data_IF_215460323894
#
_entry.id   IF_215460323894
#
_cell.length_a   1.000
_cell.length_b   1.000
_cell.length_c   1.000
_cell.angle_alpha   90.00
_cell.angle_beta   90.00
_cell.angle_gamma   90.00
#
_symmetry.space_group_name_H-M   'P 1'
#
loop_
_entity.id
_entity.type
_entity.pdbx_description
1 polymer ?
#
# COMPACT_ATOMS: atom_id res chain seq x y z
N UNK A 1 -21.91 1.13 -5.42
CA UNK A 1 -20.56 0.58 -5.34
C UNK A 1 -19.68 1.26 -5.06
N UNK A 2 -19.19 2.49 -6.57
CA UNK A 2 -18.41 3.50 -6.10
C UNK A 2 -17.97 4.19 -5.03
N UNK A 3 -18.85 4.85 -4.68
CA UNK A 3 -18.51 5.44 -3.68
C UNK A 3 -17.94 4.49 -2.19
N UNK A 4 -18.40 3.55 -2.53
CA UNK A 4 -18.49 2.39 -0.59
C UNK A 4 -17.20 2.31 -1.39
N UNK A 5 -16.29 1.64 -2.25
CA UNK A 5 -14.82 1.65 -2.40
C UNK A 5 -14.04 2.70 -2.50
N UNK A 6 -14.54 4.01 -2.99
CA UNK A 6 -13.49 5.24 -2.59
C UNK A 6 -13.83 5.53 -1.16
N UNK A 7 -14.87 5.85 -0.16
CA UNK A 7 -14.72 5.88 1.03
C UNK A 7 -13.55 4.94 1.46
N UNK A 8 -13.85 3.67 1.39
CA UNK A 8 -13.24 2.49 2.10
C UNK A 8 -11.72 2.62 1.77
N UNK A 9 -10.90 2.95 0.51
CA UNK A 9 -9.68 3.28 -0.29
C UNK A 9 -9.28 4.45 0.60
N UNK A 10 -10.29 5.18 1.21
CA UNK A 10 -9.67 6.79 1.81
C UNK A 10 -9.90 6.62 3.31
N UNK A 11 -10.80 5.76 3.95
CA UNK A 11 -10.82 5.56 5.27
C UNK A 11 -9.35 4.08 6.16
N UNK A 12 -8.77 3.50 4.70
CA UNK A 12 -8.35 2.48 5.23
C UNK A 12 -6.61 3.10 5.41
N UNK A 13 -6.41 4.08 4.83
CA UNK A 13 -4.89 4.34 4.93
C UNK A 13 -4.95 5.62 5.87
N UNK A 14 -5.88 6.26 5.94
CA UNK A 14 -5.67 7.58 7.20
C UNK A 14 -5.84 6.90 8.31
N UNK A 15 -6.78 5.43 8.80
CA UNK A 15 -6.86 4.76 10.11
C UNK A 15 -5.24 3.86 10.14
N UNK A 16 -4.64 3.72 8.89
CA UNK A 16 -3.42 3.28 8.83
C UNK A 16 -2.43 4.54 10.38
N UNK A 17 -2.70 6.05 9.20
CA UNK A 17 -1.61 6.73 9.89
C UNK A 17 -2.16 7.28 10.64
N UNK A 18 -3.42 6.61 11.91
CA UNK A 18 -4.07 7.58 12.71
C UNK A 18 -3.45 6.68 14.10
N UNK A 19 -3.39 5.39 13.80
CA UNK A 19 -3.31 4.49 14.94
C UNK A 19 -1.48 4.16 14.89
N UNK A 20 -1.34 4.42 16.16
CA UNK A 20 -0.09 4.12 17.05
C UNK A 20 0.38 2.94 16.69
N UNK A 21 1.77 2.41 16.05
CA UNK A 21 2.44 1.46 15.16
C UNK A 21 3.63 1.42 15.82
N UNK A 22 5.03 0.67 16.16
CA UNK A 22 5.98 0.91 16.24
C UNK A 22 6.60 1.21 14.85
N UNK A 23 7.83 2.12 15.09
CA UNK A 23 8.69 2.74 13.90
C UNK A 23 7.60 3.29 12.93
N UNK A 24 6.55 4.16 12.47
CA UNK A 24 5.70 4.28 11.92
C UNK A 24 5.13 5.57 11.86
N UNK A 25 4.82 6.50 11.10
CA UNK A 25 3.79 7.68 11.32
C UNK A 25 2.75 7.00 11.83
N UNK A 26 2.51 8.21 13.36
CA UNK A 26 0.75 8.13 13.60
C UNK A 26 0.46 9.17 13.90
N UNK A 27 -0.91 8.93 15.01
CA UNK A 27 -1.31 10.25 15.18
C UNK A 27 -0.35 11.02 15.91
N UNK A 28 0.28 10.45 16.81
CA UNK A 28 1.25 10.93 18.00
C UNK A 28 2.28 10.74 17.72
N UNK A 29 2.99 10.41 16.79
CA UNK A 29 4.53 10.42 16.39
C UNK A 29 5.02 10.40 14.87
N UNK A 30 5.56 11.71 14.40
CA UNK A 30 5.81 12.44 13.10
C UNK A 30 7.29 12.08 12.96
N UNK A 31 7.75 12.15 11.80
CA UNK A 31 9.09 12.52 11.19
C UNK A 31 9.41 13.73 10.95
N UNK A 32 10.29 14.17 10.68
CA UNK A 32 11.20 15.54 10.31
C UNK A 32 10.65 16.08 8.98
N UNK A 33 10.37 15.23 8.35
CA UNK A 33 9.46 15.16 6.66
C UNK A 33 8.84 14.72 6.37
N UNK A 34 7.99 13.92 7.17
CA UNK A 34 6.81 13.32 7.15
C UNK A 34 5.80 13.24 8.80
N UNK A 35 4.51 13.49 8.37
CA UNK A 35 3.87 13.64 9.76
C UNK A 35 2.25 13.26 9.23
N UNK A 36 1.40 12.65 10.38
CA UNK A 36 0.17 12.25 9.94
C UNK A 36 -1.02 13.46 9.03
N UNK A 37 -0.26 14.40 9.35
CA UNK A 37 -1.45 16.23 8.32
C UNK A 37 -1.15 15.45 6.81
N UNK A 38 0.23 15.03 6.41
CA UNK A 38 0.79 15.08 5.29
C UNK A 38 -0.21 13.60 4.76
N UNK A 39 -0.34 12.76 5.31
CA UNK A 39 -0.96 11.61 5.12
C UNK A 39 -3.05 11.72 4.78
N UNK A 40 -2.90 12.98 5.50
CA UNK A 40 -4.79 13.55 5.60
C UNK A 40 -4.69 14.38 4.44
N UNK A 41 -3.90 15.37 3.53
CA UNK A 41 -3.59 15.93 2.73
C UNK A 41 -3.94 15.09 1.43
N UNK A 42 -2.67 14.28 1.40
CA UNK A 42 -2.36 13.06 0.21
C UNK A 42 -3.30 12.39 -0.14
N UNK A 43 -3.99 12.01 1.03
CA UNK A 43 -5.21 10.33 0.91
C UNK A 43 -6.76 11.28 0.67
N UNK A 44 -6.88 12.21 0.86
CA UNK A 44 -7.98 12.95 0.46
C UNK A 44 -8.29 13.67 -0.80
N UNK A 45 -6.85 14.19 -1.30
CA UNK A 45 -6.63 14.38 -2.73
C UNK A 45 -7.03 13.10 -3.81
N UNK A 46 -6.66 12.03 -3.49
CA UNK A 46 -6.79 11.11 -4.58
C UNK A 46 -8.14 10.94 -4.83
N UNK A 47 -9.16 11.31 -4.35
CA UNK A 47 -11.02 10.56 -4.23
C UNK A 47 -10.63 10.41 -5.37
N UNK A 48 -11.07 11.82 -6.34
CA UNK A 48 -11.42 11.65 -7.65
C UNK A 48 -10.95 10.54 -8.34
N UNK A 49 -9.78 10.60 -8.58
CA UNK A 49 -8.84 9.61 -9.01
C UNK A 49 -9.58 8.34 -8.86
N UNK A 50 -9.54 8.15 -7.57
CA UNK A 50 -10.17 6.71 -7.01
C UNK A 50 -11.75 6.45 -7.58
N UNK A 51 -12.87 7.31 -7.75
CA UNK A 51 -13.65 7.42 -8.01
C UNK A 51 -13.55 7.19 -9.93
N UNK A 52 -12.59 7.57 -10.34
CA UNK A 52 -12.73 7.30 -11.93
C UNK A 52 -11.90 5.87 -12.47
N UNK A 53 -11.28 5.34 -10.94
CA UNK A 53 -10.55 3.74 -10.88
C UNK A 53 -11.80 3.14 -11.12
N UNK A 54 -12.46 3.41 -10.03
CA UNK A 54 -14.05 2.32 -9.90
C UNK A 54 -14.71 2.71 -10.69
N UNK A 55 -14.86 3.69 -11.44
CA UNK A 55 -15.48 3.88 -12.84
C UNK A 55 -15.35 3.13 -13.91
N UNK A 56 -13.61 3.03 -14.06
CA UNK A 56 -13.28 2.22 -15.11
C UNK A 56 -13.69 0.51 -15.09
N UNK A 57 -13.59 0.59 -13.29
CA UNK A 57 -13.69 -0.71 -13.19
C UNK A 57 -15.45 -1.61 -13.16
N UNK A 58 -16.19 -0.24 -13.00
CA UNK A 58 -17.48 -0.87 -13.76
C UNK A 58 -18.05 -1.03 -15.21
N UNK A 59 -17.18 -0.30 -15.50
CA UNK A 59 -17.29 -0.67 -17.36
C UNK A 59 -16.64 -1.61 -17.88
N UNK A 60 -15.49 -2.24 -16.99
CA UNK A 60 -15.04 -2.95 -17.66
C UNK A 60 -16.00 -4.51 -17.31
N UNK A 61 -16.01 -4.51 -15.76
CA UNK A 61 -17.02 -5.51 -15.38
C UNK A 61 -18.38 -5.83 -16.51
N UNK A 62 -18.95 -4.98 -16.99
CA UNK A 62 -19.84 -5.02 -17.85
C UNK A 62 -19.50 -5.20 -19.30
N UNK A 63 -18.55 -5.12 -19.84
CA UNK A 63 -17.62 -5.32 -21.24
C UNK A 63 -17.99 -4.40 -21.73
N UNK A 64 -18.03 -2.98 -21.31
CA UNK A 64 -17.96 -1.87 -22.22
C UNK A 64 -16.57 -0.93 -22.07
N UNK A 65 -15.53 -1.29 -21.58
CA UNK A 65 -14.17 -1.26 -21.68
C UNK A 65 -13.16 -2.43 -21.67
N UNK A 66 -12.12 -2.69 -22.12
CA UNK A 66 -11.40 -3.57 -22.25
C UNK A 66 -10.34 -3.71 -21.20
N UNK A 67 -10.03 -4.69 -20.60
CA UNK A 67 -8.86 -4.52 -18.90
C UNK A 67 -7.67 -3.88 -19.62
N UNK A 68 -7.21 -3.77 -20.93
CA UNK A 68 -5.93 -3.27 -21.64
C UNK A 68 -6.20 -1.62 -21.43
N UNK A 69 -7.75 -1.65 -21.48
CA UNK A 69 -7.60 0.30 -21.70
C UNK A 69 -7.81 0.92 -20.19
N UNK A 70 -7.56 0.22 -19.82
CA UNK A 70 -7.80 0.19 -17.70
C UNK A 70 -7.48 1.82 -17.38
N UNK A 71 -5.98 1.66 -18.09
CA UNK A 71 -5.06 3.03 -17.96
C UNK A 71 -4.75 2.77 -16.27
N UNK A 72 -4.28 2.20 -15.77
CA UNK A 72 -4.08 2.03 -14.47
C UNK A 72 -2.46 2.39 -14.27
N UNK A 73 -1.39 2.38 -14.79
CA UNK A 73 -0.03 3.83 -14.62
C UNK A 73 -0.61 4.98 -14.94
N UNK A 74 -1.28 5.09 -16.04
CA UNK A 74 -1.92 6.82 -15.72
C UNK A 74 -2.79 7.14 -14.52
N UNK A 75 -3.73 6.19 -14.04
CA UNK A 75 -4.69 6.21 -13.09
C UNK A 75 -3.68 6.75 -11.79
N UNK A 76 -2.67 5.62 -11.57
CA UNK A 76 -1.35 5.70 -10.57
C UNK A 76 -0.99 7.66 -10.73
N UNK A 77 -0.31 7.64 -11.55
CA UNK A 77 0.42 8.95 -11.63
C UNK A 77 -0.62 10.28 -11.20
N UNK A 78 -1.56 10.44 -12.08
CA UNK A 78 -2.32 11.28 -11.86
C UNK A 78 -3.21 11.37 -10.14
N UNK A 79 -3.22 10.13 -9.61
CA UNK A 79 -3.45 10.23 -8.13
C UNK A 79 -2.15 10.83 -7.40
N UNK A 80 -0.78 10.27 -7.54
CA UNK A 80 0.60 10.83 -7.03
C UNK A 80 0.76 12.18 -7.10
N UNK A 81 0.28 12.94 -8.76
CA UNK A 81 0.32 14.32 -9.23
C UNK A 81 -0.42 15.03 -8.20
N UNK A 82 -2.23 14.84 -7.93
CA UNK A 82 -3.02 15.20 -6.72
C UNK A 82 -2.43 15.17 -5.62
N UNK A 83 -1.44 13.96 -5.25
CA UNK A 83 -1.51 14.37 -4.07
C UNK A 83 -0.08 15.44 -3.24
N UNK A 84 0.83 15.21 -4.86
CA UNK A 84 1.88 16.26 -4.49
C UNK A 84 1.54 17.81 -4.88
N UNK A 85 -0.25 17.75 -5.37
CA UNK A 85 -0.53 19.23 -5.36
C UNK A 85 -1.00 20.24 -3.93
N UNK A 86 -1.27 19.06 -2.93
CA UNK A 86 -1.53 18.97 -1.32
C UNK A 86 -0.31 19.40 -0.71
N UNK A 87 0.95 18.73 -0.65
CA UNK A 87 1.99 18.55 0.61
C UNK A 87 3.19 18.18 -0.63
N UNK A 88 4.28 18.56 -0.08
CA UNK A 88 5.51 18.31 -0.23
C UNK A 88 6.88 17.19 0.16
N UNK A 89 5.85 16.24 1.01
CA UNK A 89 6.28 14.92 1.08
C UNK A 89 5.70 13.93 0.34
N UNK A 90 6.11 12.46 0.39
CA UNK A 90 5.71 11.11 -0.25
C UNK A 90 4.88 10.17 0.39
N UNK A 91 3.54 10.56 1.25
CA UNK A 91 2.66 9.99 2.47
C UNK A 91 2.42 8.73 1.77
N UNK A 92 2.16 8.43 0.43
CA UNK A 92 1.19 7.49 -0.02
C UNK A 92 1.05 6.74 -1.07
N UNK A 93 2.66 7.20 -2.04
CA UNK A 93 2.92 6.30 -2.96
C UNK A 93 2.59 4.96 -3.23
N UNK A 94 3.02 4.53 -2.12
CA UNK A 94 2.48 2.82 -2.21
C UNK A 94 1.30 2.36 -2.01
N UNK A 95 0.51 2.63 -1.16
CA UNK A 95 -0.42 2.56 -0.59
C UNK A 95 -1.58 3.37 -2.30
N UNK A 96 -1.55 3.94 -2.69
CA UNK A 96 -1.66 4.43 -4.35
C UNK A 96 -1.60 3.49 -5.12
N UNK A 97 -0.27 3.18 -5.26
CA UNK A 97 0.11 2.18 -6.43
C UNK A 97 -0.87 0.71 -5.96
N UNK A 98 -0.28 -0.12 -4.98
CA UNK A 98 -1.78 -0.75 -4.60
C UNK A 98 -2.90 -1.16 -4.27
N UNK A 99 -3.73 0.25 -4.01
CA UNK A 99 -5.20 0.77 -4.33
C UNK A 99 -5.77 0.82 -5.44
N UNK A 100 -5.25 1.33 -6.44
CA UNK A 100 -5.58 1.55 -8.10
C UNK A 100 -6.55 0.69 -8.72
N UNK A 101 -5.05 -0.70 -8.82
CA UNK A 101 -5.89 -1.55 -9.22
C UNK A 101 -6.42 -2.71 -9.10
N UNK A 102 -6.38 -2.64 -7.51
CA UNK A 102 -7.59 -3.06 -6.39
C UNK A 102 -8.82 -2.56 -6.15
N UNK A 103 -8.66 -1.83 -6.63
CA UNK A 103 -10.27 -0.62 -6.95
C UNK A 103 -10.55 -0.39 -7.82
N UNK A 104 -10.21 -0.78 -8.86
CA UNK A 104 -10.62 -1.42 -10.30
C UNK A 104 -11.50 -2.86 -10.13
N UNK A 105 -10.24 -3.92 -10.18
CA UNK A 105 -11.33 -4.85 -9.47
C UNK A 105 -11.80 -5.36 -8.77
N UNK A 106 -12.43 -4.57 -7.55
CA UNK A 106 -13.64 -4.83 -6.60
C UNK A 106 -14.69 -3.90 -7.43
N UNK A 107 -13.78 -2.88 -8.48
CA UNK A 107 -15.19 -2.44 -9.02
C UNK A 107 -16.22 -3.58 -10.45
N UNK A 108 -15.22 -4.00 -10.76
CA UNK A 108 -15.65 -5.28 -11.67
C UNK A 108 -15.61 -6.38 -11.40
N UNK A 109 -15.93 -6.59 -9.71
CA UNK A 109 -16.14 -7.74 -9.70
C UNK A 109 -17.42 -8.24 -8.43
N UNK A 110 -18.13 -8.94 -8.12
CA UNK A 110 -19.55 -9.34 -7.14
C UNK A 110 -18.68 -8.81 -5.56
N UNK A 111 -17.83 -9.73 -5.12
CA UNK A 111 -16.85 -9.37 -3.74
C UNK A 111 -15.53 -9.60 -4.26
N UNK A 112 -15.01 -9.39 -2.38
CA UNK A 112 -13.65 -9.07 -2.11
C UNK A 112 -12.48 -10.67 -3.01
N UNK A 113 -13.04 -11.78 -3.07
CA UNK A 113 -12.52 -12.60 -3.23
C UNK A 113 -12.49 -13.25 -4.55
N UNK A 114 -13.48 -12.79 -5.43
CA UNK A 114 -13.24 -12.31 -6.92
C UNK A 114 -12.67 -11.51 -7.31
N UNK A 115 -12.71 -10.27 -7.08
CA UNK A 115 -11.65 -9.45 -6.66
C UNK A 115 -10.00 -9.54 -7.22
N UNK A 116 -9.78 -10.45 -5.97
CA UNK A 116 -8.22 -11.33 -6.49
C UNK A 116 -8.42 -11.53 -7.37
N UNK A 117 -9.01 -12.16 -7.34
CA UNK A 117 -8.99 -13.35 -8.84
C UNK A 117 -8.59 -12.38 -10.33
N UNK A 118 -9.33 -11.37 -10.64
CA UNK A 118 -8.95 -10.42 -11.56
C UNK A 118 -7.77 -9.73 -11.35
N UNK A 119 -6.99 -9.53 -10.47
CA UNK A 119 -5.33 -8.86 -10.51
C UNK A 119 -4.60 -9.52 -11.43
N UNK A 120 -4.43 -10.83 -11.78
CA UNK A 120 -3.82 -10.94 -12.38
C UNK A 120 -3.97 -10.73 -13.93
N UNK A 121 -5.29 -10.94 -14.45
CA UNK A 121 -5.42 -10.08 -15.49
C UNK A 121 -5.26 -8.81 -16.07
N UNK A 122 -5.81 -8.01 -14.87
CA UNK A 122 -5.24 -6.24 -15.28
C UNK A 122 -3.64 -6.53 -15.24
N UNK A 123 -3.02 -6.78 -14.63
CA UNK A 123 -1.84 -6.96 -14.78
C UNK A 123 -1.21 -7.76 -15.74
N UNK A 124 -1.50 -8.46 -16.41
CA UNK A 124 -1.48 -8.87 -18.09
C UNK A 124 -1.89 -8.34 -18.93
N UNK A 125 -3.07 -7.79 -18.55
CA UNK A 125 -3.41 -6.79 -19.76
C UNK A 125 -2.86 -5.06 -20.04
N UNK A 126 -2.55 -4.94 -19.04
CA UNK A 126 -1.49 -3.87 -19.21
C UNK A 126 -0.90 -3.36 -20.31
N UNK A 127 -0.64 -2.56 -20.60
CA UNK A 127 0.20 -1.65 -21.70
C UNK A 127 1.73 -1.56 -21.15
N UNK A 128 2.32 -1.60 -22.23
CA UNK A 128 3.57 -0.57 -21.57
C UNK A 128 2.93 0.79 -21.66
N UNK A 129 2.83 1.34 -21.94
CA UNK A 129 2.19 3.03 -21.00
C UNK A 129 2.00 2.82 -20.23
N UNK A 130 1.40 1.72 -19.25
CA UNK A 130 0.68 1.55 -18.14
C UNK A 130 2.39 1.77 -17.40
N UNK A 131 3.28 0.89 -18.17
CA UNK A 131 4.66 1.02 -17.30
C UNK A 131 5.05 2.55 -17.50
N UNK A 132 5.03 2.79 -18.56
CA UNK A 132 5.61 4.27 -18.81
C UNK A 132 5.09 6.00 -17.94
N UNK A 133 2.96 5.20 -17.31
CA UNK A 133 2.87 6.37 -16.54
C UNK A 133 3.67 6.09 -14.89
N UNK A 134 3.23 4.51 -14.64
CA UNK A 134 4.08 4.76 -13.66
C UNK A 134 5.47 4.78 -13.32
N UNK A 135 6.67 5.32 -14.15
CA UNK A 135 7.68 5.47 -14.17
C UNK A 135 7.93 7.37 -13.91
N UNK A 136 6.72 7.47 -14.50
CA UNK A 136 6.52 8.87 -14.12
C UNK A 136 5.91 9.40 -13.02
N UNK A 137 5.16 8.22 -12.63
CA UNK A 137 4.26 8.47 -10.80
C UNK A 137 5.53 8.32 -10.01
N UNK A 138 6.64 7.71 -10.41
CA UNK A 138 7.67 7.16 -9.51
C UNK A 138 8.61 8.13 -9.33
N UNK A 139 8.81 9.18 -10.48
CA UNK A 139 9.83 10.37 -10.72
C UNK A 139 8.89 11.53 -9.46
N UNK A 140 7.66 11.39 -10.16
CA UNK A 140 7.23 12.13 -9.09
C UNK A 140 7.09 12.25 -7.72
N UNK A 141 6.79 11.51 -7.26
CA UNK A 141 6.91 10.47 -6.00
C UNK A 141 8.14 10.34 -5.35
N UNK A 142 9.16 10.83 -6.11
CA UNK A 142 10.84 10.46 -5.72
C UNK A 142 10.91 9.15 -4.55
N UNK A 143 10.56 8.16 -4.25
CA UNK A 143 11.19 7.42 -3.22
C UNK A 143 12.30 6.96 -2.84
N UNK A 144 12.89 7.16 -1.67
CA UNK A 144 14.41 6.90 -0.97
C UNK A 144 15.01 5.22 -1.82
N UNK A 145 15.47 5.22 -2.04
CA UNK A 145 16.31 3.62 -2.53
C UNK A 145 16.21 2.91 -3.52
N UNK A 146 15.73 4.13 -4.52
CA UNK A 146 15.74 3.26 -6.28
C UNK A 146 17.06 3.57 -6.53
N UNK A 147 17.31 2.31 -7.17
CA UNK A 147 18.81 1.86 -7.82
C UNK A 147 18.72 2.74 -9.19
N UNK A 148 19.96 3.30 -9.32
CA UNK A 148 20.04 3.66 -10.71
C UNK A 148 21.49 2.81 -11.25
N UNK A 149 21.66 2.83 -12.66
CA UNK A 149 22.21 3.00 -13.82
C UNK A 149 21.97 1.31 -14.05
N UNK A 150 20.89 0.67 -14.23
CA UNK A 150 20.69 -0.54 -14.30
C UNK A 150 19.42 -0.61 -15.50
N UNK A 151 19.09 -1.69 -15.52
CA UNK A 151 18.03 -2.26 -16.61
C UNK A 151 17.02 -2.06 -16.61
N UNK A 152 16.29 -1.16 -17.17
CA UNK A 152 15.34 -0.22 -16.93
C UNK A 152 15.11 0.80 -16.13
N UNK A 153 16.34 1.33 -15.38
CA UNK A 153 16.58 2.78 -14.49
C UNK A 153 15.25 3.64 -14.68
N UNK A 154 14.27 3.93 -13.92
CA UNK A 154 13.84 4.56 -13.77
C UNK A 154 13.30 6.39 -14.08
N UNK A 155 15.11 6.32 -13.40
CA UNK A 155 15.59 8.17 -13.74
C UNK A 155 16.04 8.47 -15.03
N UNK A 156 16.06 6.86 -16.02
CA UNK A 156 16.93 7.21 -17.34
C UNK A 156 15.98 7.63 -18.19
N UNK A 157 16.11 8.64 -19.41
CA UNK A 157 15.08 8.92 -20.06
C UNK A 157 15.39 7.79 -21.56
N UNK A 158 16.32 6.85 -21.75
CA UNK A 158 17.05 6.02 -22.29
C UNK A 158 15.67 4.52 -21.98
N UNK A 159 15.42 5.04 -20.75
CA UNK A 159 14.35 3.80 -20.27
C UNK A 159 13.20 3.49 -20.83
N UNK A 160 12.41 4.53 -21.33
CA UNK A 160 11.32 4.70 -22.32
C UNK A 160 11.73 3.98 -23.44
N UNK A 161 12.16 4.33 -24.31
CA UNK A 161 12.87 3.43 -25.28
C UNK A 161 12.96 1.97 -25.59
N UNK A 162 13.49 1.85 -24.45
CA UNK A 162 13.84 0.10 -23.76
C UNK A 162 12.42 -0.18 -23.65
N UNK A 163 12.00 -0.15 -23.01
CA UNK A 163 10.81 -0.56 -22.00
C UNK A 163 9.62 -0.68 -23.47
N UNK A 164 9.56 0.22 -24.59
CA UNK A 164 8.73 0.19 -25.49
C UNK A 164 9.53 -1.46 -26.29
N UNK A 165 10.57 -1.41 -26.76
CA UNK A 165 11.24 -2.38 -27.61
C UNK A 165 11.12 -4.04 -27.18
N UNK A 166 11.25 -3.60 -25.57
CA UNK A 166 11.39 -4.98 -24.73
C UNK A 166 9.48 -5.01 -24.73
N UNK A 167 8.68 -4.66 -24.83
CA UNK A 167 6.99 -4.86 -24.74
C UNK A 167 6.93 -5.01 -23.37
N UNK A 168 7.69 -4.37 -22.29
CA UNK A 168 7.73 -4.50 -20.47
C UNK A 168 6.06 -3.51 -20.30
N UNK A 169 5.03 -4.39 -19.85
CA UNK A 169 3.98 -4.20 -19.24
C UNK A 169 4.09 -4.42 -17.54
N UNK A 170 2.86 -3.91 -16.65
CA UNK A 170 2.93 -4.09 -15.42
C UNK A 170 3.31 -5.34 -14.99
N UNK A 171 2.83 -6.30 -15.63
CA UNK A 171 3.11 -7.85 -14.94
C UNK A 171 4.71 -8.58 -15.34
N UNK A 172 5.40 -7.65 -16.35
CA UNK A 172 6.29 -8.08 -16.56
C UNK A 172 7.23 -7.01 -15.73
N UNK A 173 7.24 -5.77 -15.17
CA UNK A 173 7.47 -5.06 -14.70
C UNK A 173 8.16 -5.47 -13.23
N UNK A 174 6.93 -6.49 -12.81
CA UNK A 174 6.58 -6.82 -11.74
C UNK A 174 7.50 -8.13 -11.30
N UNK A 175 7.30 -8.55 -12.47
CA UNK A 175 8.66 -9.82 -12.37
C UNK A 175 9.90 -9.67 -11.92
N UNK A 176 10.45 -8.50 -12.58
CA UNK A 176 11.68 -8.08 -12.62
C UNK A 176 11.66 -7.42 -11.18
N UNK A 177 11.16 -7.03 -10.69
CA UNK A 177 10.91 -6.24 -9.54
C UNK A 177 10.70 -6.45 -8.32
N UNK A 178 9.89 -7.71 -7.87
CA UNK A 178 8.87 -8.29 -7.03
C UNK A 178 9.96 -8.19 -5.86
N UNK A 179 11.70 -9.03 -6.27
CA UNK A 179 12.65 -9.23 -4.87
C UNK A 179 12.98 -7.71 -4.38
N UNK A 180 13.08 -6.92 -4.88
CA UNK A 180 12.89 -5.36 -4.57
C UNK A 180 11.98 -4.55 -4.02
N UNK A 181 10.73 -4.82 -4.27
CA UNK A 181 9.68 -4.37 -3.65
C UNK A 181 8.68 -4.87 -3.91
N UNK A 182 8.20 -5.09 -2.61
CA UNK A 182 6.95 -5.91 -2.00
C UNK A 182 5.47 -5.67 -2.85
N UNK A 183 5.38 -4.53 -3.50
CA UNK A 183 4.20 -3.98 -3.99
C UNK A 183 4.12 -4.76 -5.39
N UNK A 184 5.20 -5.19 -6.09
CA UNK A 184 5.34 -5.83 -7.68
C UNK A 184 4.95 -7.59 -6.95
N UNK A 185 5.10 -7.87 -5.90
CA UNK A 185 4.82 -9.19 -5.18
C UNK A 185 3.67 -9.16 -4.61
N UNK A 186 3.05 -8.30 -4.70
CA UNK A 186 1.92 -8.35 -4.16
C UNK A 186 0.68 -8.45 -5.56
N UNK A 187 1.41 -7.37 -6.80
CA UNK A 187 0.40 -7.56 -7.92
C UNK A 187 0.56 -9.17 -8.66
N UNK A 188 1.85 -9.69 -8.41
CA UNK A 188 2.19 -10.72 -9.25
C UNK A 188 1.22 -12.41 -7.94
N UNK A 189 1.04 -11.93 -6.98
CA UNK A 189 0.82 -13.37 -5.82
C UNK A 189 -1.17 -12.86 -5.95
N UNK A 190 -1.84 -11.71 -6.63
CA UNK A 190 -3.01 -11.21 -6.54
C UNK A 190 -3.18 -10.95 -4.64
N UNK A 191 -2.14 -9.94 -4.57
CA UNK A 191 -2.17 -9.12 -2.98
C UNK A 191 -2.70 -10.71 -1.86
N UNK A 192 -1.33 -11.36 -2.02
CA UNK A 192 -1.35 -12.33 -1.04
C UNK A 192 -1.21 -11.87 0.77
N UNK A 193 -0.29 -10.72 0.77
CA UNK A 193 -0.15 -10.04 2.23
C UNK A 193 -1.32 -9.30 2.45
N UNK A 194 -1.61 -8.55 1.51
CA UNK A 194 -2.67 -7.73 1.94
C UNK A 194 -3.89 -8.28 2.27
N UNK A 195 -4.46 -9.56 1.70
CA UNK A 195 -5.29 -10.62 1.85
C UNK A 195 -5.46 -11.38 3.24
N UNK A 196 -4.18 -11.58 3.40
CA UNK A 196 -3.92 -12.36 4.58
C UNK A 196 -4.06 -11.71 5.98
N UNK A 197 -3.53 -10.55 5.41
CA UNK A 197 -3.54 -9.64 6.58
C UNK A 197 -4.81 -8.79 6.99
N UNK A 198 -5.90 -8.96 5.90
CA UNK A 198 -7.49 -8.62 6.15
C UNK A 198 -8.11 -9.53 6.96
N UNK A 199 -7.76 -10.89 6.54
CA UNK A 199 -8.52 -11.73 7.21
C UNK A 199 -7.79 -12.26 8.32
N UNK A 200 -6.81 -12.05 8.90
CA UNK A 200 -6.12 -11.33 10.15
C UNK A 200 -6.92 -10.68 11.08
N UNK A 201 -6.53 -9.19 11.00
CA UNK A 201 -7.59 -8.00 11.09
C UNK A 201 -9.41 -8.42 11.45
N UNK A 202 -9.81 -9.41 10.47
CA UNK A 202 -10.99 -9.89 10.60
C UNK A 202 -11.23 -11.01 12.34
N UNK A 203 -10.29 -11.47 12.33
CA UNK A 203 -10.00 -12.57 13.50
C UNK A 203 -10.19 -11.62 14.83
N UNK A 204 -9.07 -10.95 14.54
CA UNK A 204 -8.80 -9.71 15.85
C UNK A 204 -9.62 -9.17 16.30
N UNK A 205 -11.11 -8.41 15.46
CA UNK A 205 -12.18 -7.33 15.97
C UNK A 205 -12.94 -7.43 16.88
N UNK A 206 -13.06 -9.27 17.25
CA UNK A 206 -13.87 -9.77 17.86
C UNK A 206 -13.27 -9.57 19.29
N UNK A 207 -12.15 -9.60 19.56
CA UNK A 207 -11.44 -10.03 20.72
C UNK A 207 -10.47 -9.21 21.06
N UNK A 208 -10.25 -7.97 20.16
CA UNK A 208 -9.78 -6.91 20.61
C UNK A 208 -10.19 -5.23 19.74
N UNK A 209 -10.22 -4.41 21.32
CA UNK A 209 -10.38 -2.86 20.23
C UNK A 209 -9.51 -2.66 19.32
N UNK A 210 -10.34 -1.78 18.37
CA UNK A 210 -9.93 -1.46 16.93
C UNK A 210 -8.12 -1.18 16.55
N UNK A 211 -7.64 -0.43 17.59
CA UNK A 211 -6.24 0.11 17.90
C UNK A 211 -5.43 -0.77 18.05
N UNK A 212 -5.79 -1.67 19.48
CA UNK A 212 -5.11 -2.88 19.47
C UNK A 212 -4.96 -4.27 18.63
N UNK A 213 -6.52 -3.95 17.72
CA UNK A 213 -6.20 -5.46 16.71
C UNK A 213 -5.29 -5.16 15.20
N UNK A 214 -5.05 -3.87 15.19
CA UNK A 214 -4.79 -2.70 13.84
C UNK A 214 -3.17 -2.82 14.67
N UNK A 215 -2.69 -2.68 15.97
CA UNK A 215 -1.44 -2.90 16.74
C UNK A 215 -0.63 -4.30 16.52
N UNK A 216 -1.59 -5.12 16.74
CA UNK A 216 -1.11 -6.49 17.17
C UNK A 216 -0.77 -7.48 15.77
N UNK A 217 -2.15 -6.82 14.59
CA UNK A 217 -1.57 -7.55 13.16
C UNK A 217 -0.53 -6.63 12.49
N UNK A 218 -0.34 -5.31 12.70
CA UNK A 218 1.18 -4.94 12.72
C UNK A 218 2.38 -5.64 12.91
N UNK A 219 2.33 -5.95 13.94
CA UNK A 219 3.52 -7.00 15.13
C UNK A 219 3.79 -8.16 13.82
N UNK A 220 2.39 -9.03 13.95
CA UNK A 220 2.91 -10.24 13.20
C UNK A 220 3.01 -10.20 11.78
N UNK A 221 2.61 -9.04 11.56
CA UNK A 221 3.24 -8.94 10.00
C UNK A 221 4.42 -8.52 9.63
N UNK A 222 5.28 -7.59 10.44
CA UNK A 222 6.61 -6.95 10.57
C UNK A 222 7.10 -8.58 11.37
N UNK A 223 7.00 -9.11 12.11
CA UNK A 223 7.41 -10.53 12.55
C UNK A 223 8.12 -11.57 11.17
N UNK A 224 6.59 -11.41 10.35
CA UNK A 224 6.98 -12.49 9.77
C UNK A 224 7.22 -12.65 7.99
N UNK A 225 7.89 -10.99 7.58
CA UNK A 225 8.02 -10.37 6.74
C UNK A 225 9.46 -9.05 6.59
N UNK A 226 9.65 -9.33 5.69
CA UNK A 226 11.28 -8.18 5.92
C UNK A 226 10.48 -7.30 5.12
N UNK A 227 10.42 -6.06 5.67
CA UNK A 227 10.42 -4.89 4.81
C UNK A 227 11.00 -4.28 3.82
N UNK A 228 10.38 -4.08 2.49
CA UNK A 228 10.99 -3.55 1.50
C UNK A 228 11.65 -2.22 1.56
N UNK A 229 11.48 -1.62 2.16
CA UNK A 229 11.62 -0.11 1.97
C UNK A 229 13.22 0.00 3.11
N UNK A 230 12.54 -0.67 4.62
CA UNK A 230 13.49 -0.33 5.24
C UNK A 230 15.31 -2.02 5.00
N UNK A 231 15.02 -2.61 3.85
CA UNK A 231 16.11 -2.88 3.30
C UNK A 231 16.48 -2.29 2.44
N UNK A 232 16.03 -1.75 1.70
CA UNK A 232 16.69 -0.11 0.40
C UNK A 232 17.30 0.74 0.93
N UNK A 233 16.73 0.78 2.52
CA UNK A 233 17.33 2.53 3.07
C UNK A 233 18.67 2.28 4.21
N UNK A 234 18.84 1.01 5.03
CA UNK A 234 19.64 0.33 5.86
C UNK A 234 20.21 -1.10 5.31
N UNK A 235 19.52 -1.72 4.66
CA UNK A 235 20.10 -2.87 4.21
C UNK A 235 19.33 -3.90 4.92
N UNK A 236 19.96 -5.47 3.92
CA UNK A 236 19.47 -6.70 4.17
C UNK A 236 18.92 -7.34 5.82
N UNK A 237 20.32 -6.93 6.47
CA UNK A 237 20.67 -7.18 7.83
C UNK A 237 19.85 -6.61 9.15
N UNK A 238 19.94 -4.85 8.80
CA UNK A 238 18.96 -4.44 9.31
C UNK A 238 17.40 -4.49 9.55
N UNK A 239 17.18 -5.15 8.63
CA UNK A 239 15.66 -5.40 7.88
C UNK A 239 15.36 -6.62 8.76
N UNK A 240 16.05 -7.40 8.78
CA UNK A 240 15.87 -8.84 9.04
C UNK A 240 16.24 -8.53 10.67
N UNK A 241 16.78 -7.73 11.07
CA UNK A 241 17.00 -7.26 12.80
C UNK A 241 15.78 -6.71 13.42
N UNK A 242 15.01 -5.97 12.56
CA UNK A 242 13.54 -5.46 12.66
C UNK A 242 12.75 -6.77 12.86
N UNK A 243 12.42 -7.27 11.89
CA UNK A 243 12.02 -8.36 11.70
C UNK A 243 11.96 -9.36 13.04
N UNK A 244 12.95 -9.93 13.13
CA UNK A 244 13.34 -10.98 14.59
C UNK A 244 12.76 -10.19 16.35
N UNK A 245 13.50 -8.87 15.97
CA UNK A 245 12.84 -8.05 17.32
C UNK A 245 11.01 -7.83 17.27
N UNK A 246 10.52 -7.77 16.24
CA UNK A 246 8.74 -7.41 16.32
C UNK A 246 8.42 -9.25 16.90
N UNK A 247 9.32 -10.10 16.37
CA UNK A 247 8.75 -11.24 16.98
C UNK A 247 9.28 -11.90 18.62
N UNK A 248 10.36 -11.29 18.69
CA UNK A 248 10.45 -11.07 20.12
C UNK A 248 9.50 -10.07 21.00
N UNK A 249 8.76 -9.18 20.44
CA UNK A 249 7.39 -8.48 21.57
C UNK A 249 6.99 -9.18 21.51
N UNK A 250 6.20 -10.27 20.27
CA UNK A 250 4.99 -11.21 20.21
C UNK A 250 5.23 -11.91 21.01
N UNK A 251 6.82 -12.45 21.51
CA UNK A 251 6.94 -13.60 22.41
C UNK A 251 6.95 -12.81 23.77
N UNK A 252 6.35 -11.86 24.08
CA UNK A 252 7.24 -11.16 25.32
C UNK A 252 8.34 -10.85 25.59
N UNK A 253 9.33 -11.15 24.94
CA UNK A 253 10.62 -10.87 25.77
C UNK A 253 11.26 -9.68 25.33
N UNK A 254 10.90 -8.56 24.69
CA UNK A 254 10.60 -7.25 24.39
C UNK A 254 9.50 -6.58 24.58
N UNK A 255 9.44 -5.15 24.98
CA UNK A 255 8.65 -4.31 25.19
C UNK A 255 8.24 -3.75 23.90
N UNK A 256 6.63 -3.48 23.60
CA UNK A 256 6.34 -2.79 22.25
C UNK A 256 7.51 -1.02 22.43
N UNK A 257 7.16 -0.48 23.41
CA UNK A 257 8.04 0.59 23.75
C UNK A 257 9.59 0.61 23.38
N UNK A 258 10.24 -0.35 23.84
CA UNK A 258 11.51 -0.31 23.78
C UNK A 258 11.70 -0.59 22.58
N UNK A 259 11.30 -1.79 21.94
CA UNK A 259 10.88 -1.80 20.37
C UNK A 259 10.65 -0.75 19.49
N UNK A 260 9.84 -0.06 19.84
CA UNK A 260 9.73 1.56 19.32
C UNK A 260 10.91 2.67 19.16
N UNK A 261 11.41 2.49 20.91
CA UNK A 261 12.55 3.43 20.59
C UNK A 261 13.67 2.42 19.47
N UNK A 262 13.94 1.09 19.36
CA UNK A 262 14.74 0.77 18.74
C UNK A 262 14.37 1.06 17.34
N UNK A 263 13.63 1.35 16.64
CA UNK A 263 12.56 1.21 15.63
C UNK A 263 13.37 3.43 14.76
N UNK A 264 13.32 3.96 16.19
CA UNK A 264 13.27 5.58 15.95
C UNK A 264 14.92 6.03 16.54
N UNK A 265 15.74 5.05 16.96
CA UNK A 265 16.84 5.39 16.85
C UNK A 265 17.69 5.80 15.65
N UNK A 266 17.47 5.50 14.27
CA UNK A 266 18.11 5.89 13.47
C UNK A 266 16.93 6.34 12.60
N UNK A 267 16.60 7.26 13.28
CA UNK A 267 15.50 8.49 12.29
C UNK A 267 14.19 7.36 11.73
N UNK A 268 14.18 7.57 9.79
CA UNK A 268 13.24 6.77 9.03
C UNK A 268 13.56 5.82 8.44
N UNK A 269 15.08 5.71 9.20
CA UNK A 269 15.51 4.52 8.27
C UNK A 269 15.67 3.09 8.65
N UNK A 270 14.87 2.83 9.93
CA UNK A 270 13.70 1.75 9.99
C UNK A 270 12.55 1.71 9.84
N UNK A 271 11.89 2.77 9.30
CA UNK A 271 10.72 3.01 8.86
C UNK A 271 10.01 1.99 7.59
N UNK A 272 9.03 1.10 8.40
CA UNK A 272 8.40 -0.22 8.00
C UNK A 272 7.60 0.01 6.52
N UNK A 273 7.68 1.07 5.78
CA UNK A 273 6.82 2.11 5.13
C UNK A 273 6.21 0.65 4.26
N UNK A 274 6.87 -0.11 3.57
CA UNK A 274 6.75 -1.25 2.36
C UNK A 274 5.25 -2.22 3.29
N UNK A 275 4.97 -2.73 4.72
CA UNK A 275 4.43 -3.47 5.16
C UNK A 275 3.24 -2.26 6.23
N UNK A 276 3.14 -1.25 5.75
CA UNK A 276 2.51 -0.17 6.41
C UNK A 276 1.94 -0.01 5.16
N UNK A 277 2.11 0.20 3.90
CA UNK A 277 1.40 0.38 2.65
C UNK A 277 0.52 -0.81 2.81
N UNK A 278 0.77 -2.06 2.47
CA UNK A 278 0.27 -3.17 2.86
C UNK A 278 -1.12 -2.72 3.85
N UNK A 279 -0.74 -3.00 5.14
CA UNK A 279 -2.06 -2.61 6.51
C UNK A 279 -2.94 -1.73 5.83
N UNK A 280 -2.11 -0.69 5.21
CA UNK A 280 -4.00 0.83 4.82
C UNK A 280 -4.52 -0.09 4.12
N UNK A 281 -3.79 -0.78 2.67
CA UNK A 281 -5.15 -1.03 1.77
C UNK A 281 -5.32 -2.81 2.60
N UNK A 282 -5.42 -3.49 3.49
CA UNK A 282 -6.26 -4.48 4.29
C UNK A 282 -7.30 -3.66 4.89
N UNK A 283 -6.57 -2.89 5.92
CA UNK A 283 -7.61 -1.57 6.43
C UNK A 283 -8.44 -1.37 5.28
N UNK A 284 -8.50 -0.67 4.28
CA UNK A 284 -9.35 -0.70 2.82
C UNK A 284 -10.64 -1.51 2.48
N UNK A 285 -10.03 -2.78 2.44
CA UNK A 285 -10.42 -3.93 2.25
C UNK A 285 -11.31 -4.16 3.74
N UNK A 286 -11.40 -3.67 4.90
CA UNK A 286 -12.23 -4.29 5.73
C UNK A 286 -12.97 -3.47 5.91
N UNK A 287 -12.70 -1.75 5.56
CA UNK A 287 -13.60 -1.01 5.47
C UNK A 287 -14.75 -0.83 4.35
N UNK A 288 -14.32 -1.54 3.08
CA UNK A 288 -14.98 -2.10 2.20
C UNK A 288 -16.19 -3.32 2.15
N UNK A 289 -15.39 -4.18 2.86
CA UNK A 289 -16.73 -4.85 3.65
C UNK A 289 -17.78 -5.21 4.49
N UNK A 290 -17.51 -3.59 5.24
CA UNK A 290 -18.14 -3.31 6.54
C UNK A 290 -17.99 -2.62 7.41
N UNK A 291 -16.86 -2.43 7.85
CA UNK A 291 -16.08 -1.90 8.91
C UNK A 291 -16.90 -0.70 9.69
N UNK A 292 -17.60 -0.80 10.96
CA UNK A 292 -18.54 0.11 11.49
C UNK A 292 -17.35 0.28 12.96
N UNK A 293 -17.78 1.24 13.69
CA UNK A 293 -17.47 1.70 14.80
C UNK A 293 -18.49 1.15 15.82
N UNK A 294 -18.41 -0.09 17.17
CA UNK A 294 -19.09 0.78 18.29
C UNK A 294 -18.16 0.87 19.50
N UNK A 295 -18.60 1.58 20.56
CA UNK A 295 -18.03 2.12 21.74
C UNK A 295 -18.50 1.88 22.99
N UNK A 296 -17.32 0.62 23.47
CA UNK A 296 -17.60 -0.01 24.53
C UNK A 296 -16.74 -0.04 26.12
N UNK A 297 -17.33 0.42 27.03
CA UNK A 297 -16.60 0.51 28.42
C UNK A 297 -15.30 1.59 27.92
N UNK A 298 -16.15 2.40 26.89
CA UNK A 298 -14.91 3.70 26.63
C UNK A 298 -13.57 3.46 25.69
N UNK A 299 -12.98 2.20 25.00
CA UNK A 299 -12.86 1.89 23.98
C UNK A 299 -13.76 1.56 22.37
N UNK A 300 -12.61 1.79 21.66
CA UNK A 300 -13.17 2.04 20.21
C UNK A 300 -13.48 0.36 19.36
N UNK A 301 -14.04 -0.11 19.34
CA UNK A 301 -13.79 -1.71 18.40
C UNK A 301 -14.14 -1.61 17.14
N UNK A 302 -14.10 -2.15 16.23
CA UNK A 302 -14.36 -2.28 14.49
C UNK A 302 -15.25 -3.27 14.51
N UNK A 303 -16.70 -3.26 14.48
CA UNK A 303 -17.59 -4.45 14.04
C UNK A 303 -17.75 -4.44 12.43
N UNK A 304 -18.57 -5.71 11.99
CA UNK A 304 -18.25 -6.02 10.65
C UNK A 304 -19.80 -6.54 10.47
#
# INVERSE_FOLDING_TARGET
>A
MIWRTVRAFLLGPLLEAALPKPGNVSRFRDFSDLTFYHFLFADTAVAGVYYEAAKVGELIGRGLLKPCDAGIGELIRRAVESSRTFQDANPNFGVVTLSVPLIIALSMSEDILEARKKIPLLMGESTVRDTVELYRAIRIANPKGIARGVKYDVYSDDSFGELFEDNVNLLRLAGISCERELIFCEWLSGYEVTYSTFSRLQELLPELPLEEAVRRAFLELLASRVDTLIERKAGREEAVLVMKKAGEVLEGKLSEEAFDEFMRARGDLRNPGSLADVMAVSLSLLAFKGLKLETRNGKVWGVI
#
